data_IF_073582258913
#
_entry.id   IF_073582258913
#
_cell.length_a   1.000
_cell.length_b   1.000
_cell.length_c   1.000
_cell.angle_alpha   90.00
_cell.angle_beta   90.00
_cell.angle_gamma   90.00
#
_symmetry.space_group_name_H-M   'P 1'
#
loop_
_entity.id
_entity.type
_entity.pdbx_description
1 polymer ?
#
# COMPACT_ATOMS: atom_id res chain seq x y z
N UNK A 1 1.45 23.49 40.18
CA UNK A 1 0.48 22.78 39.17
C UNK A 1 0.62 22.08 37.88
N UNK A 2 0.95 20.62 38.10
CA UNK A 2 1.64 19.70 37.50
C UNK A 2 1.98 19.84 35.78
N UNK A 3 3.57 20.10 35.77
CA UNK A 3 3.89 19.51 34.04
C UNK A 3 4.33 18.36 33.28
N UNK A 4 4.24 17.86 34.53
CA UNK A 4 3.80 15.96 34.26
C UNK A 4 2.22 15.92 33.35
N UNK A 5 1.58 16.49 34.07
CA UNK A 5 0.18 16.29 33.66
C UNK A 5 -0.07 16.62 32.01
N UNK A 6 0.87 17.62 31.47
CA UNK A 6 0.79 18.41 30.21
C UNK A 6 1.72 17.21 29.60
N UNK A 7 2.57 16.48 29.66
CA UNK A 7 3.32 15.27 29.20
C UNK A 7 2.30 13.97 28.76
N UNK A 8 1.87 13.85 29.85
CA UNK A 8 1.40 12.73 29.28
C UNK A 8 0.03 12.94 28.25
N UNK A 9 0.01 14.07 28.04
CA UNK A 9 -1.11 14.49 26.83
C UNK A 9 -0.88 14.81 25.94
N UNK A 10 0.86 13.97 25.66
CA UNK A 10 1.51 14.77 24.46
C UNK A 10 2.06 13.49 23.89
N UNK A 11 1.92 12.65 24.38
CA UNK A 11 1.70 10.83 23.66
C UNK A 11 0.51 11.04 22.72
N UNK A 12 -0.14 12.33 21.51
CA UNK A 12 -1.02 11.82 20.84
C UNK A 12 -1.38 10.73 20.56
N UNK A 13 -2.51 10.13 20.60
CA UNK A 13 -2.96 8.96 20.21
C UNK A 13 -2.42 9.06 18.52
N UNK A 14 -1.68 7.94 17.82
CA UNK A 14 -1.33 8.06 16.38
C UNK A 14 -2.74 8.47 15.40
N UNK A 15 -3.02 8.79 14.87
CA UNK A 15 -4.24 8.88 14.27
C UNK A 15 -4.46 7.79 13.55
N UNK A 16 -5.28 7.21 13.29
CA UNK A 16 -5.84 6.17 12.74
C UNK A 16 -5.46 5.89 11.58
N UNK A 17 -5.34 7.33 10.49
CA UNK A 17 -4.21 6.90 9.41
C UNK A 17 -2.87 6.96 9.74
N UNK A 18 -2.45 7.62 10.51
CA UNK A 18 -0.77 6.90 11.07
C UNK A 18 -0.72 5.16 11.33
N UNK A 19 -1.42 5.16 11.79
CA UNK A 19 -1.53 3.62 12.58
C UNK A 19 -1.57 3.01 11.39
N UNK A 20 -2.49 2.72 10.36
CA UNK A 20 -2.83 2.51 8.39
C UNK A 20 -1.54 2.55 8.16
N UNK A 21 -0.61 3.21 7.81
CA UNK A 21 0.05 3.50 7.00
C UNK A 21 1.10 2.73 7.79
N UNK A 22 1.59 3.17 9.00
CA UNK A 22 2.89 1.97 9.50
C UNK A 22 2.53 0.44 9.32
N UNK A 23 1.54 0.13 9.64
CA UNK A 23 0.68 -1.29 9.38
C UNK A 23 1.33 -1.53 8.08
N UNK A 24 0.64 -0.90 7.32
CA UNK A 24 1.48 -1.51 5.51
C UNK A 24 2.69 -1.37 5.61
N UNK A 25 3.24 -0.10 6.12
CA UNK A 25 4.43 -0.06 5.67
C UNK A 25 5.50 -1.39 5.98
N UNK A 26 4.90 -2.00 7.31
CA UNK A 26 5.61 -3.30 8.20
C UNK A 26 4.90 -4.12 7.96
N UNK A 27 3.84 -5.13 8.40
CA UNK A 27 2.82 -6.36 8.02
C UNK A 27 3.07 -6.53 6.55
N UNK A 28 2.15 -5.19 5.48
CA UNK A 28 1.74 -5.68 4.26
C UNK A 28 3.05 -5.55 3.70
N UNK A 29 4.16 -5.03 3.74
CA UNK A 29 5.76 -5.47 3.26
C UNK A 29 6.19 -6.50 3.31
N UNK A 30 6.08 -6.97 4.86
CA UNK A 30 6.55 -7.67 5.38
C UNK A 30 5.98 -9.26 4.48
N UNK A 31 4.59 -9.64 4.35
CA UNK A 31 3.83 -10.63 3.72
C UNK A 31 4.44 -10.23 2.28
N UNK A 32 4.27 -9.39 1.74
CA UNK A 32 4.98 -8.80 -0.09
C UNK A 32 6.47 -9.48 0.25
N UNK A 33 7.53 -9.06 0.77
CA UNK A 33 8.67 -10.06 1.06
C UNK A 33 8.66 -11.30 1.34
N UNK A 34 8.02 -11.98 1.86
CA UNK A 34 7.12 -13.59 2.03
C UNK A 34 7.19 -14.06 -0.06
N UNK A 35 6.55 -13.17 -0.80
CA UNK A 35 6.36 -13.63 -1.31
C UNK A 35 6.89 -13.53 -3.09
N UNK A 36 8.62 -12.99 -2.46
CA UNK A 36 9.77 -12.51 -2.88
C UNK A 36 9.74 -10.82 -3.74
N UNK A 37 8.49 -10.13 -3.57
CA UNK A 37 8.91 -8.85 -3.64
C UNK A 37 9.51 -7.59 -2.92
N UNK A 38 10.46 -7.32 -3.64
CA UNK A 38 11.13 -5.84 -3.31
C UNK A 38 11.09 -4.92 -2.74
N UNK A 39 10.49 -4.03 -1.87
CA UNK A 39 10.43 -2.53 -1.94
C UNK A 39 11.12 -1.63 -3.18
N UNK A 40 10.43 -0.79 -3.77
CA UNK A 40 11.34 -0.15 -4.79
C UNK A 40 11.79 1.23 -3.76
N UNK A 41 13.21 1.58 -3.86
CA UNK A 41 13.55 2.63 -3.20
C UNK A 41 12.89 4.46 -3.67
N UNK A 42 12.34 4.38 -5.15
CA UNK A 42 12.48 5.23 -5.75
C UNK A 42 11.26 5.62 -5.98
N UNK A 43 10.59 7.40 -5.83
CA UNK A 43 9.32 7.77 -6.12
C UNK A 43 8.47 7.74 -5.44
N UNK A 44 8.37 7.78 -3.85
CA UNK A 44 7.29 8.59 -2.69
C UNK A 44 7.75 9.72 -2.01
N UNK A 45 8.09 10.48 -2.80
CA UNK A 45 8.27 12.13 -2.07
C UNK A 45 7.51 12.49 -1.07
N UNK A 46 6.18 11.88 -0.78
CA UNK A 46 4.79 12.44 -0.32
C UNK A 46 4.11 11.24 0.46
N UNK A 47 5.29 10.25 0.62
CA UNK A 47 4.83 9.21 1.39
C UNK A 47 3.40 8.38 1.49
N UNK A 48 2.90 8.76 0.06
CA UNK A 48 1.34 8.54 -0.58
C UNK A 48 1.12 7.07 -1.50
N UNK A 49 2.46 6.45 -1.74
CA UNK A 49 2.23 5.50 -2.47
C UNK A 49 3.34 4.82 -2.26
N UNK A 50 3.07 3.32 -1.74
CA UNK A 50 4.58 2.03 -1.76
C UNK A 50 4.67 1.79 -3.05
N UNK A 51 5.84 0.99 -4.27
CA UNK A 51 5.99 0.54 -4.91
C UNK A 51 6.79 -1.11 -4.27
N UNK A 52 6.51 -1.86 -5.33
CA UNK A 52 7.18 -2.92 -4.59
C UNK A 52 7.07 -3.89 -5.95
N UNK A 53 8.48 -4.49 -6.20
CA UNK A 53 8.91 -5.14 -7.48
C UNK A 53 9.23 -6.65 -7.17
N UNK A 54 8.88 -7.89 -7.61
CA UNK A 54 9.71 -9.19 -7.76
C UNK A 54 9.43 -9.27 -9.15
N UNK A 55 11.12 -9.66 -9.48
CA UNK A 55 12.02 -9.98 -10.65
C UNK A 55 11.39 -11.70 -11.02
N UNK A 56 10.73 -12.05 -11.51
CA UNK A 56 10.82 -13.46 -12.28
C UNK A 56 11.54 -13.68 -13.89
N UNK A 57 11.85 -15.09 -14.04
CA UNK A 57 12.09 -15.09 -15.05
C UNK A 57 11.64 -14.66 -16.62
N UNK A 58 10.46 -14.29 -16.75
CA UNK A 58 9.83 -14.66 -17.94
C UNK A 58 8.99 -12.74 -17.29
N UNK A 59 9.10 -12.26 -16.56
CA UNK A 59 8.34 -11.36 -16.01
C UNK A 59 8.59 -10.64 -14.78
N UNK A 60 8.24 -9.14 -14.30
CA UNK A 60 8.77 -8.35 -13.76
C UNK A 60 7.16 -8.09 -12.87
N UNK A 61 6.52 -8.82 -11.56
CA UNK A 61 5.38 -8.21 -11.04
C UNK A 61 5.79 -6.75 -10.31
N UNK A 62 4.76 -6.32 -10.38
CA UNK A 62 4.34 -5.02 -9.67
C UNK A 62 3.51 -4.75 -9.04
N UNK A 63 3.95 -3.92 -7.70
CA UNK A 63 2.85 -3.71 -6.58
C UNK A 63 2.76 -2.07 -6.49
N UNK A 64 1.87 -1.73 -6.25
CA UNK A 64 1.75 -0.30 -5.62
C UNK A 64 1.02 -0.38 -4.27
N UNK A 65 0.61 -0.05 -3.24
CA UNK A 65 -0.18 0.76 -2.29
C UNK A 65 0.15 1.63 -2.39
N UNK A 66 -1.75 2.42 -2.82
CA UNK A 66 -1.78 3.79 -2.57
C UNK A 66 -2.93 4.29 -1.51
N UNK A 67 -2.22 5.32 -1.35
CA UNK A 67 -3.36 5.56 -0.09
C UNK A 67 -4.07 6.92 -0.78
N UNK A 68 -4.85 7.38 0.40
CA UNK A 68 -6.15 8.28 -0.24
C UNK A 68 -5.41 9.86 0.08
N UNK A 69 -5.73 10.86 -0.82
CA UNK A 69 -4.89 12.54 -1.43
C UNK A 69 -5.58 12.70 -0.54
N UNK A 70 -7.01 12.91 0.56
CA UNK A 70 -7.31 13.55 1.48
C UNK A 70 -6.68 13.41 2.71
N UNK A 71 -5.80 12.68 2.71
CA UNK A 71 -4.85 11.93 4.29
C UNK A 71 -6.12 10.90 5.35
N UNK A 72 -7.63 10.56 3.99
CA UNK A 72 -8.09 9.56 5.22
C UNK A 72 -7.84 8.11 5.35
N UNK A 73 -7.79 6.98 6.28
CA UNK A 73 -7.62 5.98 6.29
C UNK A 73 -7.96 4.86 5.36
N UNK A 74 -7.73 4.89 4.03
CA UNK A 74 -7.68 4.50 2.81
C UNK A 74 -6.79 4.27 2.29
N UNK A 75 -6.78 3.23 1.57
CA UNK A 75 -5.34 2.58 0.66
C UNK A 75 -6.62 2.01 -0.27
N UNK A 76 -5.62 1.55 -1.85
CA UNK A 76 -5.72 -0.01 -2.74
C UNK A 76 -4.52 -0.22 -2.80
N UNK A 77 -4.60 -1.40 -3.53
CA UNK A 77 -3.32 -2.15 -4.18
C UNK A 77 -3.07 -2.05 -5.58
N UNK A 78 -2.67 -1.61 -6.29
CA UNK A 78 -2.66 -1.46 -8.00
C UNK A 78 -1.31 -2.83 -8.13
N UNK A 79 -1.47 -3.24 -8.83
CA UNK A 79 -0.95 -4.91 -9.55
C UNK A 79 -1.08 -4.82 -10.81
N UNK A 80 0.20 -5.50 -11.25
CA UNK A 80 0.27 -5.91 -12.38
C UNK A 80 2.00 -6.46 -13.05
N UNK A 81 2.39 -6.56 -14.36
CA UNK A 81 3.39 -7.21 -14.83
C UNK A 81 3.99 -6.46 -16.03
N UNK A 82 5.51 -6.45 -16.17
CA UNK A 82 5.45 -6.45 -17.14
C UNK A 82 6.77 -7.37 -17.80
N UNK A 83 7.25 -7.58 -19.44
CA UNK A 83 8.06 -8.39 -19.72
C UNK A 83 9.61 -7.91 -19.26
N UNK A 84 10.48 -8.87 -19.06
CA UNK A 84 11.53 -8.55 -18.54
C UNK A 84 12.56 -7.87 -19.88
N UNK A 85 11.95 -7.17 -20.76
CA UNK A 85 12.88 -6.21 -21.39
C UNK A 85 12.23 -5.15 -21.88
N UNK A 86 11.14 -4.87 -21.09
CA UNK A 86 10.64 -3.61 -20.70
C UNK A 86 8.50 -3.33 -21.24
N UNK A 87 8.88 -2.05 -21.41
CA UNK A 87 7.49 -1.66 -22.12
C UNK A 87 7.95 -0.38 -23.52
N UNK A 88 7.33 -0.47 -24.19
CA UNK A 88 7.05 0.70 -24.95
C UNK A 88 5.58 1.75 -24.40
N UNK A 89 6.37 2.78 -24.21
CA UNK A 89 5.05 3.80 -23.38
C UNK A 89 4.27 4.52 -24.92
N UNK A 90 3.35 5.20 -24.68
CA UNK A 90 2.41 5.47 -25.52
C UNK A 90 3.04 6.58 -26.47
N UNK A 91 4.44 7.02 -26.68
CA UNK A 91 5.47 7.87 -27.10
C UNK A 91 6.18 7.35 -27.94
N UNK A 92 6.18 5.80 -28.16
CA UNK A 92 7.20 4.54 -28.52
C UNK A 92 8.89 5.15 -27.52
N UNK A 93 8.51 5.08 -26.34
CA UNK A 93 10.03 5.31 -25.70
C UNK A 93 9.85 3.70 -24.94
N UNK A 94 11.14 3.25 -25.04
CA UNK A 94 11.48 1.74 -24.37
C UNK A 94 11.25 2.60 -22.76
N UNK A 95 10.93 1.92 -22.37
CA UNK A 95 10.99 2.02 -20.59
C UNK A 95 11.49 0.76 -20.35
N UNK A 96 12.85 0.85 -19.65
CA UNK A 96 13.30 -0.92 -18.66
C UNK A 96 12.46 -1.10 -17.96
N UNK A 97 12.54 -2.12 -17.64
CA UNK A 97 11.63 -3.25 -16.88
C UNK A 97 11.61 -2.62 -15.32
N UNK A 98 12.59 -2.84 -15.16
CA UNK A 98 13.22 -1.53 -13.61
C UNK A 98 13.09 -0.30 -13.64
N UNK A 99 12.60 0.15 -14.57
CA UNK A 99 11.94 1.66 -14.04
C UNK A 99 10.53 1.91 -14.21
N UNK A 100 9.82 0.70 -15.08
CA UNK A 100 8.75 0.63 -15.19
C UNK A 100 7.70 0.59 -14.27
N UNK A 101 6.74 1.74 -13.77
CA UNK A 101 6.04 1.63 -12.57
C UNK A 101 4.52 1.36 -12.86
N UNK A 102 3.76 0.91 -12.41
CA UNK A 102 2.72 0.21 -12.77
C UNK A 102 1.44 1.08 -13.53
N UNK A 103 1.40 2.50 -13.21
CA UNK A 103 1.16 3.65 -14.04
C UNK A 103 1.31 3.52 -15.37
N UNK A 104 1.95 2.82 -15.90
CA UNK A 104 2.48 3.13 -17.13
C UNK A 104 2.26 1.54 -18.15
N UNK A 105 1.75 0.76 -17.14
CA UNK A 105 1.00 -0.67 -17.71
C UNK A 105 -0.33 -0.51 -18.03
N UNK A 106 -0.37 -1.05 -19.13
CA UNK A 106 -1.81 -1.16 -19.96
C UNK A 106 -2.92 -2.29 -19.64
N UNK A 107 -2.37 -3.16 -18.75
CA UNK A 107 -2.94 -4.70 -18.56
C UNK A 107 -2.36 -4.11 -16.52
N UNK A 108 -3.50 -3.57 -16.20
CA UNK A 108 -2.76 -3.70 -14.45
C UNK A 108 -4.73 -3.78 -14.18
N UNK A 109 -4.25 -4.09 -12.25
CA UNK A 109 -5.97 -4.44 -11.82
C UNK A 109 -5.46 -3.46 -10.69
N UNK A 110 -6.37 -3.14 -9.95
CA UNK A 110 -6.33 -2.64 -8.61
C UNK A 110 -7.41 -3.34 -7.95
N UNK A 111 -7.58 -3.23 -6.29
CA UNK A 111 -7.76 -3.94 -5.36
C UNK A 111 -8.04 -3.38 -4.01
N UNK A 112 -9.59 -3.50 -3.99
CA UNK A 112 -9.98 -2.57 -2.74
C UNK A 112 -10.77 -3.35 -2.02
N UNK A 113 -11.62 -2.84 -0.96
CA UNK A 113 -12.62 -4.18 0.05
C UNK A 113 -13.33 -4.62 -1.39
N UNK A 114 -14.15 -4.03 -1.95
CA UNK A 114 -14.91 -4.72 -3.14
C UNK A 114 -14.39 -3.40 -4.73
N UNK A 115 -15.20 -4.06 -5.73
CA UNK A 115 -14.34 -3.25 -6.58
C UNK A 115 -14.83 -1.64 -7.06
N UNK A 116 -15.40 -1.10 -6.04
CA UNK A 116 -15.86 0.32 -5.75
C UNK A 116 -15.41 0.90 -4.48
N UNK A 117 -14.32 0.35 -3.80
CA UNK A 117 -14.49 0.32 -1.99
C UNK A 117 -13.21 0.55 -2.12
N UNK A 118 -12.26 1.12 -1.23
CA UNK A 118 -11.03 1.30 -0.80
C UNK A 118 -11.25 0.32 0.63
N UNK A 119 -9.67 -0.13 0.55
CA UNK A 119 -9.19 -0.56 2.08
C UNK A 119 -9.48 0.80 3.12
N UNK A 120 -10.16 0.63 4.26
CA UNK A 120 -10.26 1.58 5.57
C UNK A 120 -10.57 1.22 6.62
N UNK A 121 -10.56 2.67 7.60
CA UNK A 121 -10.78 2.57 8.96
C UNK A 121 -11.82 3.13 9.08
N UNK A 122 -13.24 2.87 8.91
CA UNK A 122 -14.62 3.61 9.55
C UNK A 122 -14.37 4.07 10.76
N UNK A 123 -14.67 5.63 11.27
CA UNK A 123 -14.95 5.94 12.23
C UNK A 123 -15.73 4.72 13.28
N UNK A 124 -16.93 4.49 12.86
CA UNK A 124 -17.63 3.79 13.46
C UNK A 124 -16.69 2.13 14.06
N UNK A 125 -16.02 1.67 12.53
CA UNK A 125 -15.19 0.75 13.38
C UNK A 125 -14.23 0.43 14.35
N UNK A 126 -13.24 1.66 14.00
CA UNK A 126 -12.80 2.03 15.06
C UNK A 126 -13.06 2.49 16.54
N UNK A 127 -14.22 3.04 16.97
CA UNK A 127 -15.14 3.30 17.77
C UNK A 127 -15.44 2.06 18.56
N UNK A 128 -15.71 0.97 17.93
CA UNK A 128 -16.08 -0.87 18.18
C UNK A 128 -14.68 -1.55 18.82
N UNK A 129 -14.17 -1.60 18.15
CA UNK A 129 -12.94 -2.55 18.14
C UNK A 129 -11.53 -1.87 18.30
N UNK A 130 -11.84 -0.31 18.80
CA UNK A 130 -10.17 0.34 19.01
C UNK A 130 -9.33 0.49 17.82
N UNK A 131 -9.17 1.30 17.46
CA UNK A 131 -7.93 1.58 16.03
C UNK A 131 -7.00 0.78 15.87
N UNK A 132 -6.13 -0.11 16.47
CA UNK A 132 -5.18 -1.12 16.16
C UNK A 132 -5.78 -2.37 15.53
N UNK A 133 -7.25 -2.66 16.33
CA UNK A 133 -7.67 -3.93 15.90
C UNK A 133 -8.33 -3.69 14.48
N UNK A 134 -9.05 -2.09 14.70
CA UNK A 134 -9.29 -2.23 13.39
C UNK A 134 -8.39 -2.00 12.21
N UNK A 135 -7.75 -1.31 12.32
CA UNK A 135 -6.11 -1.17 10.95
C UNK A 135 -5.65 -2.50 11.35
N UNK A 136 -5.40 -3.43 11.79
CA UNK A 136 -4.99 -4.76 11.80
C UNK A 136 -5.71 -5.48 10.93
N UNK A 137 -7.04 -5.55 11.23
CA UNK A 137 -8.05 -6.49 10.45
C UNK A 137 -8.12 -6.09 8.92
N UNK A 138 -8.30 -4.71 8.71
CA UNK A 138 -8.48 -3.91 7.26
C UNK A 138 -6.90 -4.56 6.52
N UNK A 139 -5.54 -4.34 7.22
CA UNK A 139 -4.47 -5.28 6.08
C UNK A 139 -5.11 -6.61 6.26
N UNK A 140 -5.03 -7.07 7.35
CA UNK A 140 -5.26 -8.99 6.93
C UNK A 140 -6.40 -9.13 5.85
N UNK A 141 -7.42 -8.62 5.91
CA UNK A 141 -8.32 -8.44 4.73
C UNK A 141 -7.94 -8.29 3.21
N UNK A 142 -6.22 -7.16 3.41
CA UNK A 142 -6.21 -6.49 2.01
C UNK A 142 -5.22 -7.63 1.21
N UNK A 143 -4.66 -8.66 2.81
CA UNK A 143 -3.39 -9.49 2.07
C UNK A 143 -4.45 -10.83 1.68
N UNK A 144 -5.40 -10.99 2.97
CA UNK A 144 -6.39 -12.23 2.23
C UNK A 144 -7.05 -12.25 0.56
N UNK A 145 -7.32 -11.19 0.45
CA UNK A 145 -8.04 -10.26 -1.55
C UNK A 145 -6.61 -10.65 -2.08
N UNK A 146 -5.44 -10.30 -1.45
CA UNK A 146 -4.21 -10.24 -2.32
C UNK A 146 -3.62 -11.49 -2.92
N UNK A 147 -3.83 -12.04 -1.87
CA UNK A 147 -3.55 -13.99 -1.93
C UNK A 147 -4.64 -14.61 -3.16
N UNK A 148 -5.69 -13.93 -3.24
CA UNK A 148 -7.07 -14.88 -4.16
C UNK A 148 -6.45 -14.22 -5.67
N UNK A 149 -5.47 -13.19 -6.20
CA UNK A 149 -5.42 -12.55 -7.00
C UNK A 149 -3.85 -13.28 -7.43
N UNK A 150 -2.80 -13.47 -6.83
CA UNK A 150 -1.41 -13.92 -6.68
C UNK A 150 -1.65 -15.35 -7.41
#
# INVERSE_FOLDING_TARGET
MNDKTKKIKKESEKSVTKLLREGIKTQFTDYLATLGFKREKAKDSNGMSYSFRRILHNRHDLVAVQFDKHHWPQFVINFGSCPPEGIVDAYGRNIPANVVGYSLLVISGRLGKNPFQWFGVSKLKSYFLGDNVAVDSEIKLAMNKFRQIE
#
